data_IF_522427283275
#
_entry.id   IF_522427283275
#
_cell.length_a   1.000
_cell.length_b   1.000
_cell.length_c   1.000
_cell.angle_alpha   90.00
_cell.angle_beta   90.00
_cell.angle_gamma   90.00
#
_symmetry.space_group_name_H-M   'P 1'
#
loop_
_entity.id
_entity.type
_entity.pdbx_description
1 polymer ?
#
# COMPACT_ATOMS: atom_id res chain seq x y z
N UNK A 1 54.17 -26.99 8.00
CA UNK A 1 53.59 -26.17 6.44
C UNK A 1 53.16 -27.12 5.35
N UNK A 2 53.79 -28.48 5.36
CA UNK A 2 53.44 -29.32 4.03
C UNK A 2 51.60 -29.34 3.94
N UNK A 3 50.89 -29.64 5.30
CA UNK A 3 49.61 -30.16 5.06
C UNK A 3 48.93 -28.93 4.78
N UNK A 4 48.92 -27.61 5.06
CA UNK A 4 48.15 -26.44 4.44
C UNK A 4 48.17 -26.29 3.30
N UNK A 5 49.11 -26.62 2.42
CA UNK A 5 49.64 -26.20 0.96
C UNK A 5 48.39 -27.00 0.32
N UNK A 6 48.91 -28.68 0.79
CA UNK A 6 47.56 -29.44 -0.05
C UNK A 6 46.53 -29.47 0.08
N UNK A 7 45.80 -28.84 1.48
CA UNK A 7 44.58 -28.27 1.38
C UNK A 7 44.02 -27.60 0.40
N UNK A 8 44.82 -26.14 0.70
CA UNK A 8 44.21 -25.01 -0.04
C UNK A 8 44.25 -25.47 -1.82
N UNK A 9 45.37 -26.36 -1.95
CA UNK A 9 45.33 -26.49 -3.52
C UNK A 9 44.33 -27.64 -3.56
N UNK A 10 43.78 -28.36 -3.13
CA UNK A 10 42.75 -29.12 -3.25
C UNK A 10 41.05 -28.43 -2.74
N UNK A 11 40.97 -27.59 -2.45
CA UNK A 11 40.12 -26.28 -2.14
C UNK A 11 39.90 -25.59 -3.57
N UNK A 12 40.99 -25.03 -3.86
CA UNK A 12 41.28 -24.16 -5.25
C UNK A 12 40.99 -24.92 -6.62
N UNK A 13 40.67 -26.28 -6.52
CA UNK A 13 40.71 -27.08 -7.23
C UNK A 13 38.94 -27.74 -7.45
N UNK A 14 38.56 -27.69 -6.45
CA UNK A 14 37.17 -28.29 -6.12
C UNK A 14 36.58 -27.22 -6.63
N UNK A 15 36.95 -25.38 -5.59
CA UNK A 15 35.88 -24.32 -6.41
C UNK A 15 36.20 -24.34 -8.16
N UNK A 16 37.46 -24.75 -8.89
CA UNK A 16 37.40 -24.80 -10.45
C UNK A 16 36.72 -25.66 -10.94
N UNK A 17 36.35 -26.75 -10.65
CA UNK A 17 35.62 -27.96 -11.01
C UNK A 17 33.79 -27.23 -10.82
N UNK A 18 33.40 -27.15 -9.86
CA UNK A 18 32.35 -26.40 -9.25
C UNK A 18 31.87 -25.50 -10.62
N UNK A 19 32.90 -24.28 -10.78
CA UNK A 19 32.75 -22.90 -11.90
C UNK A 19 32.61 -23.60 -13.39
N UNK A 20 33.22 -25.05 -13.54
CA UNK A 20 33.45 -25.72 -14.79
C UNK A 20 32.34 -26.64 -14.84
N UNK A 21 31.17 -26.81 -13.95
CA UNK A 21 30.58 -28.07 -14.04
C UNK A 21 28.95 -27.51 -14.13
N UNK A 22 28.83 -26.49 -14.39
CA UNK A 22 27.27 -26.12 -13.93
C UNK A 22 27.09 -25.95 -15.42
N UNK A 23 26.21 -26.92 -16.11
CA UNK A 23 25.57 -26.30 -17.45
C UNK A 23 24.44 -25.69 -16.83
N UNK A 24 24.77 -24.11 -17.64
CA UNK A 24 23.67 -23.38 -17.74
C UNK A 24 22.34 -23.91 -18.29
N UNK A 25 21.94 -24.31 -17.11
CA UNK A 25 20.32 -25.03 -17.75
C UNK A 25 19.60 -23.44 -18.45
N UNK A 26 20.16 -23.55 -19.75
CA UNK A 26 19.49 -22.08 -20.26
C UNK A 26 17.54 -22.79 -20.35
N UNK A 27 17.21 -21.60 -19.42
CA UNK A 27 15.69 -22.23 -19.22
C UNK A 27 15.19 -22.13 -20.64
N UNK A 28 15.01 -22.73 -20.67
CA UNK A 28 14.08 -23.12 -22.19
C UNK A 28 13.26 -22.22 -22.37
N UNK A 29 13.24 -21.15 -23.10
CA UNK A 29 12.35 -19.90 -23.07
C UNK A 29 11.29 -20.44 -23.79
N UNK A 30 9.90 -20.59 -22.83
CA UNK A 30 9.04 -20.99 -23.17
C UNK A 30 8.46 -19.76 -23.84
N UNK A 31 8.12 -20.13 -24.88
CA UNK A 31 7.49 -19.02 -25.78
C UNK A 31 6.47 -17.93 -25.18
N UNK A 32 7.06 -16.37 -26.29
CA UNK A 32 5.72 -15.73 -25.29
C UNK A 32 4.82 -15.88 -25.38
N UNK A 33 3.85 -15.51 -24.34
CA UNK A 33 2.80 -15.82 -24.33
C UNK A 33 2.18 -15.41 -25.20
N UNK A 34 0.83 -16.16 -25.76
CA UNK A 34 -0.33 -15.39 -26.36
C UNK A 34 -0.85 -14.56 -25.98
N UNK A 35 -1.39 -13.77 -27.28
CA UNK A 35 -1.98 -12.61 -27.06
C UNK A 35 -3.38 -12.61 -26.52
N UNK A 36 -3.99 -12.48 -25.35
CA UNK A 36 -5.28 -12.77 -25.31
C UNK A 36 -6.43 -11.91 -25.62
N UNK A 37 -6.04 -10.88 -26.52
CA UNK A 37 -7.94 -9.96 -27.17
C UNK A 37 -7.31 -10.62 -28.74
N UNK A 38 -8.23 -9.42 -29.40
CA UNK A 38 -8.29 -9.58 -30.57
C UNK A 38 -7.00 -8.16 -30.90
N UNK A 39 -6.35 -8.59 -32.05
CA UNK A 39 -5.41 -7.40 -32.44
C UNK A 39 -5.87 -6.51 -33.69
N UNK A 40 -7.09 -6.85 -34.31
CA UNK A 40 -7.82 -6.20 -35.55
C UNK A 40 -8.16 -4.22 -34.49
N UNK A 41 -7.42 -3.53 -35.20
CA UNK A 41 -7.88 -2.30 -34.45
C UNK A 41 -7.17 -1.85 -33.42
N UNK A 42 -6.30 -2.43 -33.05
CA UNK A 42 -5.01 -2.28 -32.00
C UNK A 42 -3.90 -2.96 -32.35
N UNK A 43 -3.50 -2.60 -33.36
CA UNK A 43 -2.07 -2.69 -33.89
C UNK A 43 -1.12 -1.76 -33.23
N UNK A 44 -1.30 -1.20 -32.11
CA UNK A 44 -0.30 0.08 -31.62
C UNK A 44 -0.49 -0.44 -30.15
N UNK A 45 -0.17 -1.45 -29.88
CA UNK A 45 0.53 -2.07 -28.75
C UNK A 45 0.86 -1.66 -27.55
N UNK A 46 1.85 -0.78 -27.70
CA UNK A 46 2.49 0.44 -26.53
C UNK A 46 1.58 1.47 -26.13
N UNK A 47 0.00 1.44 -27.15
CA UNK A 47 -0.78 2.40 -26.43
C UNK A 47 -1.42 1.96 -25.32
N UNK A 48 -1.39 0.96 -25.01
CA UNK A 48 -2.10 -0.17 -23.95
C UNK A 48 -0.68 -0.86 -22.49
N UNK A 49 0.51 -1.19 -23.70
CA UNK A 49 1.46 -1.61 -22.99
C UNK A 49 2.55 -0.57 -22.86
N UNK A 50 2.63 0.33 -22.32
CA UNK A 50 3.83 1.53 -22.14
C UNK A 50 4.15 1.45 -20.81
N UNK A 51 4.94 1.99 -20.30
CA UNK A 51 5.52 1.85 -18.58
C UNK A 51 4.73 2.62 -17.71
N UNK A 52 3.35 3.38 -18.20
CA UNK A 52 2.55 3.67 -17.21
C UNK A 52 0.78 3.42 -17.86
N UNK A 53 1.00 2.85 -18.85
CA UNK A 53 -0.04 1.66 -19.51
C UNK A 53 -1.18 0.94 -18.69
N UNK A 54 -2.22 0.39 -18.80
CA UNK A 54 -2.60 -0.87 -18.42
C UNK A 54 -2.03 -1.82 -17.99
N UNK A 55 -1.15 -1.90 -18.79
CA UNK A 55 -0.53 -3.79 -18.43
C UNK A 55 1.39 -2.77 -19.11
N UNK A 56 1.78 -2.83 -18.00
CA UNK A 56 2.61 -2.39 -18.15
C UNK A 56 3.89 -3.75 -19.05
N UNK A 57 4.37 -3.21 -19.58
CA UNK A 57 5.64 -4.38 -20.48
C UNK A 57 6.75 -4.66 -19.40
N UNK A 58 7.13 -5.72 -19.33
CA UNK A 58 8.06 -6.09 -18.25
C UNK A 58 9.71 -4.98 -18.46
N UNK A 59 10.33 -4.82 -17.66
CA UNK A 59 11.82 -4.40 -17.84
C UNK A 59 12.43 -4.61 -19.15
N UNK A 60 12.11 -6.08 -19.33
CA UNK A 60 13.53 -6.70 -20.34
C UNK A 60 12.74 -6.50 -21.55
N UNK A 61 11.26 -6.10 -21.77
CA UNK A 61 11.14 -5.46 -23.08
C UNK A 61 11.32 -3.85 -23.40
N UNK A 62 11.68 -3.21 -22.63
CA UNK A 62 11.87 -1.59 -22.58
C UNK A 62 12.64 -0.67 -23.55
N UNK A 63 13.46 -1.65 -24.44
CA UNK A 63 13.98 -1.68 -25.80
C UNK A 63 12.86 -2.06 -27.20
N UNK A 64 12.13 -2.74 -26.86
CA UNK A 64 11.41 -3.11 -28.37
C UNK A 64 9.98 -2.29 -28.27
N UNK A 65 9.94 -1.87 -29.71
CA UNK A 65 9.44 -0.83 -30.72
C UNK A 65 7.97 -1.81 -30.69
N UNK A 66 7.02 -1.13 -31.27
CA UNK A 66 5.68 -1.63 -31.77
C UNK A 66 6.05 -2.75 -32.61
N UNK A 67 6.89 -2.50 -33.28
CA UNK A 67 6.91 -3.88 -34.75
C UNK A 67 7.14 -4.98 -33.87
N UNK A 68 8.24 -5.13 -32.78
CA UNK A 68 8.52 -6.45 -32.66
C UNK A 68 8.19 -6.92 -31.78
N UNK A 69 6.77 -6.51 -31.04
CA UNK A 69 5.70 -7.65 -30.04
C UNK A 69 5.07 -8.61 -31.03
N UNK A 70 4.68 -8.40 -32.03
CA UNK A 70 3.91 -10.02 -33.17
C UNK A 70 4.92 -10.73 -33.41
N UNK A 71 6.52 -10.38 -33.36
CA UNK A 71 7.45 -11.21 -33.92
C UNK A 71 7.72 -12.15 -32.43
N UNK A 72 7.50 -11.82 -31.96
CA UNK A 72 7.34 -12.83 -30.49
C UNK A 72 6.17 -13.38 -29.86
N UNK A 73 4.86 -12.83 -29.79
CA UNK A 73 3.78 -12.97 -29.68
C UNK A 73 2.80 -13.28 -30.21
N UNK A 74 2.72 -14.33 -30.17
CA UNK A 74 1.07 -15.28 -31.59
C UNK A 74 0.38 -14.55 -31.78
N UNK A 75 -0.58 -13.74 -32.28
CA UNK A 75 -1.82 -13.42 -32.11
C UNK A 75 -2.52 -15.00 -32.23
N UNK A 76 -3.32 -14.93 -30.72
CA UNK A 76 -4.45 -15.93 -31.00
C UNK A 76 -5.48 -15.74 -32.55
N UNK A 77 -5.50 -17.22 -32.95
CA UNK A 77 -5.93 -17.47 -34.86
C UNK A 77 -7.49 -17.01 -34.40
N UNK A 78 -7.74 -15.54 -34.17
CA UNK A 78 -9.27 -15.25 -34.30
C UNK A 78 -9.27 -14.77 -35.94
N UNK A 79 -9.05 -16.02 -37.11
CA UNK A 79 -9.50 -15.66 -38.46
C UNK A 79 -11.15 -15.04 -38.52
N UNK A 80 -11.15 -13.77 -38.62
CA UNK A 80 -11.73 -13.11 -38.85
C UNK A 80 -11.98 -11.74 -38.55
N UNK A 81 -11.96 -10.62 -38.95
CA UNK A 81 -12.56 -9.49 -38.51
C UNK A 81 -13.51 -9.67 -37.60
N UNK A 82 -13.23 -9.41 -36.06
CA UNK A 82 -14.48 -9.95 -35.42
C UNK A 82 -15.70 -8.35 -35.67
N UNK A 83 -16.68 -9.16 -36.54
CA UNK A 83 -17.94 -7.96 -36.52
C UNK A 83 -18.22 -8.42 -34.93
N UNK A 84 -18.24 -7.13 -34.44
CA UNK A 84 -18.28 -7.10 -32.86
C UNK A 84 -20.43 -7.67 -32.96
N UNK A 85 -20.30 -9.00 -32.25
CA UNK A 85 -22.16 -8.81 -32.76
C UNK A 85 -22.71 -8.10 -31.79
N UNK A 86 -23.53 -6.68 -32.43
CA UNK A 86 -24.47 -6.31 -31.38
C UNK A 86 -25.20 -6.44 -30.45
N UNK A 87 -23.73 -6.60 -29.31
CA UNK A 87 -24.79 -6.72 -28.21
C UNK A 87 -25.37 -5.56 -27.88
N UNK A 88 -24.92 -4.28 -27.98
CA UNK A 88 -25.90 -3.37 -27.85
C UNK A 88 -26.97 -3.30 -28.22
N UNK A 89 -27.04 -3.47 -29.24
CA UNK A 89 -28.55 -3.87 -30.39
C UNK A 89 -29.61 -4.64 -28.97
N UNK A 90 -29.41 -5.08 -28.20
CA UNK A 90 -30.52 -5.88 -27.45
C UNK A 90 -30.30 -5.12 -25.89
N UNK A 91 -28.54 -4.83 -25.46
CA UNK A 91 -27.99 -4.86 -24.20
C UNK A 91 -28.39 -2.93 -23.71
N UNK A 92 -28.93 -2.04 -25.07
CA UNK A 92 -29.10 -0.76 -24.88
C UNK A 92 -30.66 -0.34 -24.52
N UNK A 93 -31.39 -1.65 -24.29
CA UNK A 93 -32.90 -1.20 -23.38
C UNK A 93 -33.04 -1.23 -22.37
N UNK A 94 -33.40 0.18 -22.49
CA UNK A 94 -33.35 0.09 -20.54
C UNK A 94 -33.73 -0.68 -19.70
N UNK A 95 -35.04 -1.25 -19.83
CA UNK A 95 -36.06 -2.44 -19.49
C UNK A 95 -35.62 -3.94 -19.82
N UNK A 96 -34.56 -3.81 -20.36
CA UNK A 96 -34.09 -5.33 -20.26
C UNK A 96 -33.46 -5.92 -18.83
N UNK A 97 -34.54 -6.73 -18.47
CA UNK A 97 -33.69 -7.60 -17.26
C UNK A 97 -34.22 -9.15 -17.23
N UNK A 98 -33.67 -10.22 -16.15
CA UNK A 98 -34.02 -11.69 -15.88
C UNK A 98 -34.86 -11.33 -14.55
N UNK A 99 -35.36 -11.89 -14.23
CA UNK A 99 -35.15 -12.78 -12.98
C UNK A 99 -34.10 -13.84 -12.67
N UNK A 100 -33.80 -14.10 -11.85
CA UNK A 100 -32.15 -15.36 -11.74
C UNK A 100 -33.20 -15.92 -10.46
N UNK A 101 -32.07 -17.32 -10.16
CA UNK A 101 -33.30 -17.81 -9.04
C UNK A 101 -33.31 -18.04 -7.74
N UNK A 102 -32.43 -16.40 -7.05
CA UNK A 102 -32.73 -16.09 -5.61
C UNK A 102 -34.47 -15.67 -6.15
N UNK A 103 -34.86 -14.65 -7.24
CA UNK A 103 -36.10 -13.51 -7.25
C UNK A 103 -35.35 -12.47 -7.58
N UNK A 104 -34.22 -12.31 -7.65
CA UNK A 104 -33.53 -10.91 -7.55
C UNK A 104 -33.64 -10.71 -9.12
N UNK A 105 -33.70 -9.03 -9.34
CA UNK A 105 -33.49 -8.87 -10.98
C UNK A 105 -32.34 -8.61 -11.30
N UNK A 106 -31.81 -9.19 -12.46
CA UNK A 106 -30.70 -8.79 -12.84
C UNK A 106 -30.68 -7.52 -14.50
N UNK A 107 -30.25 -6.72 -14.28
CA UNK A 107 -30.64 -5.59 -15.15
C UNK A 107 -29.21 -6.28 -16.18
N UNK A 108 -30.11 -6.10 -17.45
CA UNK A 108 -28.96 -6.52 -18.70
C UNK A 108 -28.71 -5.61 -19.32
N UNK A 109 -29.33 -3.62 -18.91
CA UNK A 109 -28.99 -3.00 -19.49
C UNK A 109 -27.39 -2.34 -19.54
N UNK A 110 -26.79 -1.98 -20.52
CA UNK A 110 -25.53 -1.52 -20.50
C UNK A 110 -26.16 0.22 -21.50
N UNK A 111 -25.89 1.22 -20.46
CA UNK A 111 -25.68 2.29 -21.01
C UNK A 111 -24.44 2.59 -22.16
N UNK A 112 -24.70 2.70 -23.93
CA UNK A 112 -23.25 2.72 -24.78
C UNK A 112 -22.35 4.44 -24.13
N UNK A 113 -23.37 5.36 -23.98
CA UNK A 113 -22.37 6.62 -23.44
C UNK A 113 -21.60 6.62 -22.08
N UNK A 114 -22.49 5.80 -21.68
CA UNK A 114 -21.61 5.46 -20.17
C UNK A 114 -20.20 4.77 -20.17
N UNK A 115 -20.35 3.41 -21.10
CA UNK A 115 -19.52 2.57 -21.18
C UNK A 115 -18.16 3.34 -22.07
N UNK A 116 -18.65 3.90 -23.10
CA UNK A 116 -17.06 4.52 -24.16
C UNK A 116 -16.77 5.81 -23.22
N UNK A 117 -17.58 6.54 -22.77
CA UNK A 117 -17.25 7.20 -21.63
C UNK A 117 -15.86 6.72 -20.59
N UNK A 118 -15.98 5.04 -20.15
CA UNK A 118 -14.91 4.71 -19.32
C UNK A 118 -13.83 4.86 -19.62
N UNK A 119 -12.56 3.97 -19.47
CA UNK A 119 -11.49 4.07 -19.51
C UNK A 119 -11.42 2.55 -20.56
N UNK A 120 -11.78 2.08 -20.51
CA UNK A 120 -12.00 0.61 -21.18
C UNK A 120 -13.26 0.93 -22.90
N UNK A 121 -13.85 1.87 -22.56
CA UNK A 121 -15.11 2.35 -23.54
C UNK A 121 -14.33 2.10 -25.20
N UNK A 122 -13.41 2.71 -25.45
CA UNK A 122 -12.60 2.61 -26.70
C UNK A 122 -11.81 1.87 -27.11
N UNK A 123 -11.08 0.93 -26.21
CA UNK A 123 -9.97 -0.01 -26.19
C UNK A 123 -10.43 -1.26 -26.02
N UNK A 124 -11.58 -2.00 -25.45
CA UNK A 124 -12.08 -3.15 -25.18
C UNK A 124 -13.45 -3.19 -25.90
N UNK A 125 -14.00 -4.33 -26.63
CA UNK A 125 -15.00 -5.32 -26.72
C UNK A 125 -15.74 -6.27 -25.80
N UNK A 126 -16.96 -6.28 -26.26
CA UNK A 126 -17.72 -6.76 -24.40
C UNK A 126 -17.14 -8.25 -24.55
N UNK A 127 -16.98 -8.79 -25.70
CA UNK A 127 -16.36 -10.02 -25.53
C UNK A 127 -14.62 -10.74 -24.73
N UNK A 128 -14.63 -8.86 -24.72
CA UNK A 128 -12.87 -9.26 -23.97
C UNK A 128 -13.16 -9.29 -22.54
N UNK A 129 -13.86 -9.26 -22.27
CA UNK A 129 -14.76 -9.40 -20.60
C UNK A 129 -15.15 -10.82 -20.52
N UNK A 130 -16.43 -10.44 -21.73
CA UNK A 130 -17.47 -11.87 -21.33
C UNK A 130 -17.01 -12.65 -22.20
N UNK A 131 -15.99 -13.20 -22.06
CA UNK A 131 -15.25 -14.30 -23.09
C UNK A 131 -15.73 -15.61 -23.21
N UNK A 132 -16.86 -15.85 -21.90
CA UNK A 132 -17.65 -17.33 -22.04
C UNK A 132 -18.67 -16.72 -22.65
N UNK A 133 -19.36 -15.79 -23.86
CA UNK A 133 -20.23 -15.84 -24.40
C UNK A 133 -19.76 -15.61 -25.75
N UNK A 134 -20.13 -16.71 -26.67
CA UNK A 134 -19.41 -17.64 -27.62
C UNK A 134 -20.76 -17.49 -29.35
N UNK A 135 -22.18 -17.46 -28.47
CA UNK A 135 -22.94 -17.42 -29.77
C UNK A 135 -24.21 -16.27 -29.16
N UNK A 136 -24.95 -15.49 -30.54
CA UNK A 136 -25.42 -14.73 -30.46
C UNK A 136 -26.59 -14.98 -31.51
N UNK A 137 -28.05 -14.96 -30.51
CA UNK A 137 -28.08 -14.74 -29.13
C UNK A 137 -27.95 -15.60 -28.61
N UNK A 138 -27.60 -15.51 -27.41
CA UNK A 138 -26.61 -16.71 -26.58
C UNK A 138 -28.14 -16.92 -25.69
N UNK A 139 -27.47 -18.10 -25.08
CA UNK A 139 -28.37 -18.90 -24.09
C UNK A 139 -28.94 -18.02 -22.69
N UNK A 140 -29.80 -18.43 -21.87
CA UNK A 140 -29.87 -18.04 -20.59
C UNK A 140 -29.10 -18.94 -19.63
N UNK A 141 -28.34 -17.79 -18.63
CA UNK A 141 -27.79 -18.56 -17.31
C UNK A 141 -28.39 -18.80 -16.84
N UNK A 142 -28.46 -19.90 -15.85
CA UNK A 142 -28.62 -20.15 -14.49
C UNK A 142 -27.64 -19.23 -13.26
N UNK A 143 -28.14 -18.34 -12.61
CA UNK A 143 -27.71 -17.35 -11.81
C UNK A 143 -28.26 -17.44 -10.73
N UNK A 144 -27.78 -18.31 -9.74
CA UNK A 144 -28.20 -18.68 -8.32
C UNK A 144 -28.25 -16.79 -7.33
N UNK A 145 -27.38 -16.21 -7.19
CA UNK A 145 -27.72 -15.19 -6.81
C UNK A 145 -26.54 -13.96 -7.78
N UNK A 146 -26.85 -12.68 -7.27
CA UNK A 146 -26.36 -11.21 -7.91
C UNK A 146 -24.70 -11.42 -6.79
N UNK A 147 -24.56 -12.06 -6.15
CA UNK A 147 -23.62 -11.71 -5.45
C UNK A 147 -22.65 -12.87 -5.91
N UNK A 148 -23.18 -14.19 -5.76
CA UNK A 148 -22.24 -15.16 -6.71
C UNK A 148 -22.39 -14.86 -8.07
N UNK A 149 -23.21 -13.94 -8.93
CA UNK A 149 -22.75 -13.91 -10.19
C UNK A 149 -21.38 -13.28 -10.33
N UNK A 150 -21.23 -11.79 -9.36
CA UNK A 150 -20.70 -11.09 -9.17
C UNK A 150 -19.03 -11.62 -8.95
N UNK A 151 -19.16 -12.53 -7.82
CA UNK A 151 -18.03 -13.23 -7.23
C UNK A 151 -17.33 -14.11 -8.91
N UNK A 152 -18.16 -15.13 -9.44
CA UNK A 152 -17.86 -15.60 -10.95
C UNK A 152 -16.87 -14.57 -11.93
N UNK A 153 -17.96 -13.52 -11.93
CA UNK A 153 -17.05 -12.10 -12.93
C UNK A 153 -15.32 -11.88 -12.78
N UNK A 154 -15.28 -12.01 -10.98
CA UNK A 154 -13.72 -11.28 -10.36
C UNK A 154 -12.73 -11.72 -11.62
N UNK A 155 -12.95 -13.36 -11.66
CA UNK A 155 -12.09 -13.43 -12.64
C UNK A 155 -11.70 -13.08 -13.81
N UNK A 156 -12.42 -12.50 -14.19
CA UNK A 156 -12.51 -11.79 -15.91
C UNK A 156 -11.69 -10.31 -15.82
N UNK A 157 -11.07 -9.79 -14.97
CA UNK A 157 -9.94 -8.48 -14.83
C UNK A 157 -8.55 -9.15 -14.86
N UNK A 158 -8.49 -10.56 -13.87
CA UNK A 158 -6.93 -10.84 -13.78
C UNK A 158 -6.28 -11.23 -15.42
N UNK A 159 -7.08 -11.14 -16.57
CA UNK A 159 -6.78 -11.42 -17.55
C UNK A 159 -5.52 -10.32 -18.05
N UNK A 160 -6.19 -8.94 -17.55
CA UNK A 160 -5.21 -7.67 -18.33
C UNK A 160 -4.52 -6.97 -16.52
N UNK A 161 -5.55 -7.19 -15.53
CA UNK A 161 -4.94 -6.27 -14.33
C UNK A 161 -4.20 -7.75 -13.64
N UNK A 162 -3.29 -8.65 -13.96
CA UNK A 162 -2.90 -9.64 -13.00
C UNK A 162 -1.76 -9.13 -11.92
N UNK A 163 -1.11 -8.15 -11.80
CA UNK A 163 -0.44 -7.49 -10.91
C UNK A 163 -1.26 -7.27 -9.67
N UNK A 164 -2.51 -6.74 -10.07
CA UNK A 164 -3.06 -6.01 -9.28
C UNK A 164 -4.03 -6.98 -8.85
N UNK A 165 -4.79 -8.08 -9.20
CA UNK A 165 -5.00 -9.44 -8.85
C UNK A 165 -4.35 -9.64 -7.87
N UNK A 166 -3.58 -10.33 -8.55
CA UNK A 166 -2.23 -11.18 -7.05
C UNK A 166 -1.90 -10.35 -5.76
N UNK A 167 -2.08 -8.95 -5.93
CA UNK A 167 -1.92 -8.14 -4.66
C UNK A 167 -3.23 -8.06 -3.81
N UNK A 168 -4.30 -8.47 -4.25
CA UNK A 168 -5.56 -8.17 -3.76
C UNK A 168 -5.65 -9.84 -2.34
N UNK A 169 -5.14 -10.71 -3.57
CA UNK A 169 -4.32 -11.87 -2.68
C UNK A 169 -4.32 -11.67 -1.08
N UNK A 170 -3.22 -10.80 -1.04
CA UNK A 170 -2.77 -10.69 0.31
C UNK A 170 -3.56 -9.68 1.29
N UNK A 171 -4.73 -9.32 0.19
CA UNK A 171 -5.73 -7.98 1.28
C UNK A 171 -6.53 -9.04 2.51
N UNK A 172 -6.99 -8.24 3.19
CA UNK A 172 -7.90 -8.97 4.52
C UNK A 172 -9.48 -8.97 3.98
N UNK A 173 -9.61 -8.26 2.54
CA UNK A 173 -10.86 -8.60 1.96
C UNK A 173 -10.47 -9.99 1.28
N UNK A 174 -9.54 -10.03 0.64
CA UNK A 174 -10.01 -11.64 0.24
C UNK A 174 -9.87 -12.88 1.53
N UNK A 175 -8.82 -12.84 2.26
CA UNK A 175 -8.84 -13.20 3.75
C UNK A 175 -10.67 -13.84 4.08
N UNK A 176 -10.93 -12.73 3.56
CA UNK A 176 -12.53 -12.40 4.46
C UNK A 176 -13.32 -13.63 3.11
N UNK A 177 -12.99 -13.23 2.53
CA UNK A 177 -14.09 -13.99 0.88
C UNK A 177 -14.17 -15.31 0.98
N UNK A 178 -12.72 -15.85 1.28
CA UNK A 178 -12.11 -16.97 1.18
C UNK A 178 -12.38 -18.02 2.35
N UNK A 179 -12.94 -17.47 3.41
CA UNK A 179 -13.46 -18.06 4.94
C UNK A 179 -14.71 -17.67 4.40
N UNK A 180 -15.59 -17.61 3.37
CA UNK A 180 -17.18 -17.80 3.02
C UNK A 180 -17.89 -16.21 3.43
N UNK A 181 -17.16 -15.69 3.88
CA UNK A 181 -17.65 -13.73 4.03
C UNK A 181 -17.98 -13.27 2.37
N UNK A 182 -18.91 -13.91 1.78
CA UNK A 182 -19.58 -13.09 0.31
C UNK A 182 -19.68 -11.83 0.07
N UNK A 183 -19.88 -10.91 1.35
CA UNK A 183 -20.56 -9.57 1.67
C UNK A 183 -18.92 -8.70 1.53
N UNK A 184 -18.03 -9.63 1.37
CA UNK A 184 -16.43 -8.94 1.35
C UNK A 184 -16.82 -8.05 -0.50
N UNK A 185 -15.73 -7.09 -0.49
CA UNK A 185 -15.56 -6.10 -2.10
C UNK A 185 -15.13 -6.74 -2.92
N UNK A 186 -15.26 -6.90 -4.26
CA UNK A 186 -14.30 -7.25 -5.00
C UNK A 186 -14.02 -6.52 -5.94
N UNK A 187 -13.47 -6.56 -7.19
CA UNK A 187 -12.85 -5.57 -7.99
C UNK A 187 -14.35 -4.39 -8.40
N UNK A 188 -14.69 -4.76 -8.49
CA UNK A 188 -16.25 -4.16 -9.49
C UNK A 188 -16.83 -3.43 -7.94
N UNK A 189 -16.60 -4.06 -6.94
CA UNK A 189 -17.46 -2.94 -6.20
C UNK A 189 -16.92 -1.98 -5.98
N UNK A 190 -15.30 -1.90 -6.14
CA UNK A 190 -14.85 -0.39 -5.69
C UNK A 190 -14.32 0.24 -6.95
N UNK A 191 -14.80 -0.47 -8.28
CA UNK A 191 -13.99 0.42 -9.55
C UNK A 191 -15.46 0.21 -10.46
N UNK A 192 -16.68 -0.48 -10.44
CA UNK A 192 -17.63 -0.39 -11.22
C UNK A 192 -17.49 -1.25 -12.36
N UNK A 193 -18.43 -1.23 -13.13
CA UNK A 193 -18.47 -2.64 -14.32
C UNK A 193 -18.19 -2.05 -15.69
N UNK A 194 -19.10 -0.95 -15.75
CA UNK A 194 -19.21 -0.65 -17.49
C UNK A 194 -18.68 1.07 -17.08
N UNK A 195 -18.89 1.49 -15.96
CA UNK A 195 -18.61 3.01 -16.12
C UNK A 195 -17.27 3.22 -15.09
N UNK A 196 -16.36 2.00 -15.37
CA UNK A 196 -14.86 2.30 -14.98
C UNK A 196 -14.38 3.44 -15.23
N UNK A 197 -13.79 4.23 -14.16
CA UNK A 197 -13.13 5.39 -14.64
C UNK A 197 -12.13 5.46 -13.09
N UNK A 198 -10.73 6.39 -13.85
CA UNK A 198 -9.55 6.31 -12.61
C UNK A 198 -10.02 6.81 -11.25
N UNK A 199 -9.91 6.28 -10.56
CA UNK A 199 -10.33 6.19 -9.34
C UNK A 199 -9.67 7.72 -8.47
N UNK A 200 -8.80 7.87 -8.54
CA UNK A 200 -8.09 9.20 -7.93
C UNK A 200 -8.41 10.49 -8.97
N UNK A 201 -9.56 10.26 -9.84
CA UNK A 201 -10.02 12.02 -10.09
C UNK A 201 -11.78 11.99 -10.08
N UNK A 202 -12.11 12.49 -9.44
CA UNK A 202 -11.08 13.71 -7.98
C UNK A 202 -10.56 12.37 -6.92
N UNK A 203 -9.22 13.11 -6.24
CA UNK A 203 -8.72 12.57 -5.44
C UNK A 203 -9.73 11.74 -3.77
N UNK A 204 -10.36 12.73 -3.80
CA UNK A 204 -11.39 12.82 -2.90
C UNK A 204 -12.62 11.83 -2.87
N UNK A 205 -12.52 11.05 -4.11
CA UNK A 205 -13.52 9.47 -5.03
C UNK A 205 -12.91 8.73 -3.87
N UNK A 206 -11.68 8.48 -3.78
CA UNK A 206 -11.01 7.17 -3.15
C UNK A 206 -11.54 7.16 -2.18
N UNK A 207 -12.05 8.10 -0.71
CA UNK A 207 -12.83 7.91 0.21
C UNK A 207 -14.12 7.44 0.39
N UNK A 208 -14.45 8.19 -0.80
CA UNK A 208 -15.94 7.99 -1.11
C UNK A 208 -16.52 6.07 -1.58
N UNK A 209 -15.93 5.69 -2.05
CA UNK A 209 -15.54 4.84 -2.81
C UNK A 209 -15.38 3.67 -1.40
N UNK A 210 -14.63 4.08 -0.52
CA UNK A 210 -14.70 3.20 0.93
C UNK A 210 -15.62 3.38 1.67
N UNK A 211 -16.61 4.54 1.70
CA UNK A 211 -17.70 4.90 2.49
C UNK A 211 -19.04 4.27 2.26
N UNK A 212 -18.75 2.91 1.06
CA UNK A 212 -19.89 2.45 0.94
C UNK A 212 -20.55 1.85 1.32
N UNK A 213 -18.99 0.76 2.18
CA UNK A 213 -19.27 0.08 3.37
C UNK A 213 -18.55 0.29 4.89
N UNK A 214 -17.81 1.04 4.73
CA UNK A 214 -16.97 1.98 6.11
C UNK A 214 -17.64 3.61 5.91
N UNK A 215 -19.27 3.64 6.09
CA UNK A 215 -19.68 4.90 6.42
C UNK A 215 -19.20 5.57 7.56
N UNK A 216 -19.55 4.81 9.07
CA UNK A 216 -18.85 5.89 10.31
C UNK A 216 -17.39 6.02 10.20
N UNK A 217 -16.31 5.14 9.27
CA UNK A 217 -15.22 5.78 9.47
C UNK A 217 -14.83 6.71 8.44
N UNK A 218 -16.01 6.84 6.97
CA UNK A 218 -15.90 8.05 6.41
C UNK A 218 -15.81 9.05 7.20
N UNK A 219 -17.30 9.38 7.89
CA UNK A 219 -17.54 10.00 8.37
C UNK A 219 -16.85 10.67 9.54
N UNK A 220 -16.09 9.94 10.43
CA UNK A 220 -15.11 9.85 11.65
C UNK A 220 -13.80 10.97 10.22
N UNK A 221 -13.44 10.25 9.63
CA UNK A 221 -12.75 10.95 8.61
C UNK A 221 -12.87 12.58 7.99
N UNK A 222 -14.34 12.14 7.70
CA UNK A 222 -14.37 13.52 7.05
C UNK A 222 -14.67 14.59 8.27
N UNK A 223 -14.97 14.36 9.18
CA UNK A 223 -14.48 15.56 10.30
C UNK A 223 -12.92 15.42 10.87
N UNK A 224 -12.15 15.02 10.45
CA UNK A 224 -10.75 15.15 11.17
C UNK A 224 -10.06 16.29 10.38
N UNK A 225 -9.15 16.72 10.75
CA UNK A 225 -8.33 17.33 9.60
C UNK A 225 -7.64 17.31 8.26
N UNK A 226 -7.41 16.26 8.38
CA UNK A 226 -7.07 15.44 6.91
C UNK A 226 -8.22 15.78 5.90
N UNK A 227 -9.44 14.79 6.46
CA UNK A 227 -11.14 14.65 5.91
C UNK A 227 -11.54 16.39 5.31
N UNK A 228 -11.45 17.02 6.22
CA UNK A 228 -11.79 18.24 6.17
C UNK A 228 -11.13 19.15 4.86
N UNK A 229 -9.86 19.14 5.19
CA UNK A 229 -8.93 19.67 4.08
C UNK A 229 -8.92 19.20 2.45
N UNK A 230 -9.17 17.53 2.55
CA UNK A 230 -9.58 17.22 1.33
C UNK A 230 -10.99 17.50 1.08
N UNK A 231 -12.22 17.22 1.62
CA UNK A 231 -13.78 17.33 1.12
C UNK A 231 -14.14 19.05 0.66
N UNK A 232 -13.81 19.98 1.82
CA UNK A 232 -13.91 20.95 1.87
C UNK A 232 -12.97 22.11 1.37
N UNK A 233 -11.92 21.75 1.39
CA UNK A 233 -10.54 23.09 0.27
C UNK A 233 -9.86 22.11 -0.77
N UNK A 234 -10.57 21.15 -1.10
CA UNK A 234 -9.97 20.44 -2.40
C UNK A 234 -8.03 20.22 -2.55
N UNK A 235 -7.67 20.16 -0.88
CA UNK A 235 -6.40 20.14 -0.68
C UNK A 235 -6.04 18.59 -0.77
N UNK A 236 -5.36 18.39 -1.96
CA UNK A 236 -4.51 17.23 -2.46
C UNK A 236 -3.42 16.77 -1.56
N UNK A 237 -2.93 17.41 -0.57
CA UNK A 237 -1.50 17.48 0.00
C UNK A 237 -1.98 16.21 1.35
N UNK A 238 -3.13 16.25 1.50
CA UNK A 238 -3.84 15.06 2.61
C UNK A 238 -3.81 13.97 2.04
N UNK A 239 -3.64 12.80 3.31
CA UNK A 239 -3.85 11.51 2.50
C UNK A 239 -5.19 11.06 2.56
N UNK A 240 -5.58 10.25 1.63
CA UNK A 240 -7.17 9.52 1.92
C UNK A 240 -6.74 8.30 2.13
N UNK A 241 -7.79 7.17 2.09
CA UNK A 241 -7.98 5.50 3.11
C UNK A 241 -6.73 4.94 2.38
N UNK A 242 -6.48 5.32 1.28
CA UNK A 242 -5.55 4.22 0.16
C UNK A 242 -4.03 4.76 0.58
N UNK A 243 -3.90 5.62 1.19
CA UNK A 243 -2.49 6.36 1.96
C UNK A 243 -2.27 5.64 2.95
N UNK A 244 -3.28 5.25 3.58
CA UNK A 244 -1.89 4.49 5.08
C UNK A 244 -2.79 2.62 4.70
N UNK A 245 -4.33 2.43 3.97
CA UNK A 245 -4.60 1.10 3.92
C UNK A 245 -3.89 0.23 2.80
N UNK A 246 -3.23 1.53 2.03
CA UNK A 246 -3.07 0.86 0.41
C UNK A 246 -4.17 0.56 0.08
N UNK A 247 -4.44 -0.31 -1.18
CA UNK A 247 -5.41 -0.32 -2.49
C UNK A 247 -5.77 -1.71 -2.69
N UNK A 248 -5.04 -2.54 -2.84
CA UNK A 248 -5.07 -3.87 -3.54
C UNK A 248 -4.73 -4.74 -2.09
N UNK A 249 -3.39 -4.67 -1.61
CA UNK A 249 -2.97 -5.64 -0.53
C UNK A 249 -3.51 -4.77 0.99
N UNK A 250 -4.51 -4.56 0.71
CA UNK A 250 -5.26 -3.61 2.74
C UNK A 250 -4.75 -5.09 2.99
N UNK A 251 -3.81 -4.55 4.11
CA UNK A 251 -3.89 -5.38 5.18
C UNK A 251 -4.52 -5.16 6.54
N UNK A 252 -4.84 -6.03 7.39
CA UNK A 252 -5.75 -5.94 8.66
C UNK A 252 -5.45 -4.66 9.76
N UNK A 253 -5.81 -3.53 9.64
CA UNK A 253 -5.36 -2.65 10.79
C UNK A 253 -5.19 -3.62 12.01
N UNK A 254 -5.89 -4.30 12.84
CA UNK A 254 -6.04 -5.11 14.00
C UNK A 254 -4.76 -5.41 14.69
N UNK A 255 -3.90 -5.82 13.31
CA UNK A 255 -2.73 -6.67 13.86
C UNK A 255 -1.43 -5.56 14.41
N UNK A 256 -0.52 -6.25 15.50
CA UNK A 256 0.14 -5.32 15.79
C UNK A 256 1.78 -5.41 14.80
N UNK A 257 1.59 -6.25 13.50
CA UNK A 257 2.71 -5.28 12.33
C UNK A 257 1.36 -4.06 11.94
N UNK A 258 0.44 -4.12 11.47
CA UNK A 258 0.14 -2.82 11.15
C UNK A 258 0.63 -1.67 12.18
N UNK A 259 -0.14 -1.36 13.10
CA UNK A 259 0.46 -1.19 14.29
C UNK A 259 1.88 -0.43 14.77
N UNK A 260 2.58 -1.29 14.14
CA UNK A 260 4.09 -0.68 14.31
C UNK A 260 4.81 -0.17 13.11
N UNK A 261 4.02 -0.56 11.94
CA UNK A 261 3.83 0.16 10.80
C UNK A 261 3.08 1.67 10.30
N UNK A 262 2.12 1.97 11.40
CA UNK A 262 1.49 2.98 11.51
C UNK A 262 2.56 4.29 11.86
N UNK A 263 3.39 4.02 12.67
CA UNK A 263 4.43 4.93 12.95
C UNK A 263 5.15 5.73 11.63
N UNK A 264 5.65 4.97 10.71
CA UNK A 264 5.88 4.78 9.26
C UNK A 264 5.41 5.84 8.51
N UNK A 265 3.65 5.11 8.58
CA UNK A 265 2.58 5.99 7.34
C UNK A 265 2.90 7.58 8.06
N UNK A 266 2.50 7.74 9.24
CA UNK A 266 2.61 9.21 9.45
C UNK A 266 4.14 9.86 9.15
N UNK A 267 5.09 9.34 10.01
CA UNK A 267 6.31 10.15 10.00
C UNK A 267 6.52 10.02 8.19
N UNK A 268 6.16 9.25 7.07
CA UNK A 268 6.51 9.36 6.21
C UNK A 268 5.87 11.17 4.80
N UNK A 269 4.52 11.43 5.88
CA UNK A 269 4.37 12.85 5.10
C UNK A 269 4.68 13.85 6.32
N UNK A 270 4.53 13.30 7.98
CA UNK A 270 5.17 14.99 8.81
C UNK A 270 6.28 14.66 8.89
N UNK A 271 7.78 14.12 8.04
CA UNK A 271 8.93 14.48 8.49
C UNK A 271 9.33 15.33 7.00
N UNK A 272 8.09 15.23 6.23
CA UNK A 272 8.71 15.54 4.61
C UNK A 272 8.43 17.31 5.05
N UNK A 273 10.08 17.88 5.01
CA UNK A 273 9.89 19.46 5.01
C UNK A 273 9.40 20.37 4.22
N UNK A 274 9.18 20.33 2.73
CA UNK A 274 9.03 20.94 1.86
C UNK A 274 7.28 20.47 1.81
N UNK A 275 6.37 19.87 2.14
CA UNK A 275 5.13 19.19 2.60
C UNK A 275 5.14 20.26 3.79
N UNK A 276 5.34 19.52 5.07
CA UNK A 276 4.89 20.32 6.17
C UNK A 276 5.13 22.33 6.17
N UNK A 277 6.34 22.40 5.45
CA UNK A 277 6.67 23.94 5.45
C UNK A 277 5.24 24.67 4.79
N UNK A 278 4.39 24.19 4.08
CA UNK A 278 3.60 25.01 3.59
C UNK A 278 2.27 25.34 4.43
N UNK A 279 2.20 24.25 5.76
CA UNK A 279 1.17 24.23 6.31
C UNK A 279 1.68 24.88 8.19
N UNK A 280 3.07 25.34 8.34
CA UNK A 280 3.45 25.49 9.07
C UNK A 280 3.59 24.73 9.99
N UNK A 281 3.92 23.39 10.09
CA UNK A 281 4.24 22.20 10.72
C UNK A 281 5.84 21.98 11.14
N UNK A 282 6.08 21.69 12.63
CA UNK A 282 7.34 21.31 12.53
C UNK A 282 7.35 19.86 11.86
N UNK A 283 8.89 19.84 11.15
CA UNK A 283 9.14 18.11 10.46
C UNK A 283 9.86 17.58 11.99
N UNK A 284 10.32 17.91 13.11
CA UNK A 284 11.03 17.40 14.28
C UNK A 284 9.79 16.52 14.86
N UNK A 285 8.78 16.22 14.54
CA UNK A 285 8.07 15.32 15.23
C UNK A 285 8.59 13.77 15.20
N UNK A 286 8.73 13.18 14.08
CA UNK A 286 9.48 12.05 13.84
C UNK A 286 10.26 12.00 14.84
N UNK A 287 11.88 13.00 14.69
CA UNK A 287 12.97 12.82 15.09
C UNK A 287 12.49 12.68 17.12
N UNK A 288 11.67 13.86 17.44
CA UNK A 288 11.57 13.73 18.66
C UNK A 288 10.45 12.53 19.58
N UNK A 289 9.67 12.15 18.43
CA UNK A 289 9.13 11.00 19.15
C UNK A 289 9.93 9.88 18.80
N UNK A 290 10.99 9.64 18.19
CA UNK A 290 11.97 8.55 18.44
C UNK A 290 13.29 8.71 19.39
N UNK A 291 13.53 9.84 19.58
CA UNK A 291 14.25 10.16 20.48
C UNK A 291 13.14 9.65 22.36
N UNK A 292 12.38 10.14 22.07
CA UNK A 292 11.36 9.87 23.40
C UNK A 292 11.36 7.97 23.75
N UNK A 293 10.95 7.76 25.07
CA UNK A 293 10.77 6.60 25.55
C UNK A 293 9.59 5.80 25.04
N UNK A 294 8.45 6.47 24.11
CA UNK A 294 7.64 5.78 23.55
C UNK A 294 7.59 4.96 22.29
N UNK A 295 8.93 5.91 21.87
CA UNK A 295 8.56 5.90 20.14
C UNK A 295 10.51 4.98 19.78
N UNK A 296 11.52 4.95 20.85
CA UNK A 296 12.14 4.40 21.34
C UNK A 296 12.77 2.96 21.48
N UNK A 297 10.97 2.56 22.49
CA UNK A 297 10.45 1.25 22.69
C UNK A 297 9.94 0.99 21.43
N UNK A 298 8.87 1.44 20.54
CA UNK A 298 8.40 0.76 19.24
C UNK A 298 9.12 0.34 18.65
N UNK A 299 10.12 1.06 18.34
CA UNK A 299 11.42 1.17 17.41
C UNK A 299 12.28 -0.36 17.49
N UNK A 300 12.32 -0.42 18.58
CA UNK A 300 12.65 -1.73 19.39
C UNK A 300 11.80 -2.74 18.93
N UNK A 301 10.92 -3.09 19.26
CA UNK A 301 10.14 -3.72 18.90
C UNK A 301 9.60 -4.14 17.77
N UNK A 302 9.87 -3.35 17.07
CA UNK A 302 9.20 -3.49 15.44
C UNK A 302 10.61 -4.30 14.85
N UNK A 303 11.86 -4.35 15.08
CA UNK A 303 13.21 -5.19 15.09
C UNK A 303 12.88 -6.95 15.99
N UNK A 304 12.42 -6.87 16.78
CA UNK A 304 12.72 -7.92 17.46
C UNK A 304 11.34 -8.78 16.88
N UNK A 305 9.99 -8.64 16.82
CA UNK A 305 8.84 -9.46 17.18
C UNK A 305 7.77 -8.59 16.71
N UNK A 306 7.37 -8.86 15.26
CA UNK A 306 5.96 -8.17 14.55
C UNK A 306 4.71 -8.69 14.97
N UNK A 307 5.00 -9.90 16.02
CA UNK A 307 3.63 -10.40 16.32
C UNK A 307 3.27 -10.62 17.79
N UNK A 308 4.06 -9.32 18.49
CA UNK A 308 3.80 -8.88 19.63
C UNK A 308 3.01 -8.03 19.94
N UNK A 309 1.96 -7.32 20.17
CA UNK A 309 1.30 -6.41 20.31
C UNK A 309 2.18 -5.36 21.10
N UNK A 310 2.61 -3.77 20.64
CA UNK A 310 3.15 -3.31 21.16
C UNK A 310 2.40 -2.37 22.43
N UNK A 311 2.65 -2.63 23.63
CA UNK A 311 1.58 -1.99 24.82
C UNK A 311 1.99 -0.31 24.81
N UNK A 312 3.17 -0.08 24.30
CA UNK A 312 4.01 1.24 23.75
C UNK A 312 2.50 2.15 22.98
N UNK A 313 3.02 2.98 23.39
CA UNK A 313 2.39 4.06 22.47
C UNK A 313 2.97 5.07 21.41
N UNK A 314 1.76 4.16 20.30
CA UNK A 314 2.16 5.07 18.69
C UNK A 314 1.68 6.36 18.82
N UNK A 315 1.76 6.89 17.35
CA UNK A 315 0.75 8.41 16.96
C UNK A 315 -0.31 7.94 17.13
N UNK A 316 -1.13 7.51 16.80
CA UNK A 316 -2.66 7.48 16.81
C UNK A 316 -3.16 7.20 17.94
N UNK A 317 -2.90 7.05 19.03
CA UNK A 317 -3.22 6.84 20.87
C UNK A 317 -3.07 7.63 21.24
N UNK A 318 -2.43 8.93 20.98
CA UNK A 318 -2.52 10.24 21.12
C UNK A 318 -3.28 10.85 20.37
N UNK A 319 -3.20 10.96 19.45
CA UNK A 319 -3.63 11.75 17.96
C UNK A 319 -5.45 11.57 17.90
N UNK A 320 -6.03 10.16 17.91
CA UNK A 320 -6.68 9.57 17.15
C UNK A 320 -6.66 8.59 16.05
N UNK A 321 -7.42 8.12 15.40
CA UNK A 321 -6.86 7.35 13.61
C UNK A 321 -7.74 7.83 12.92
N UNK A 322 -9.06 8.10 12.71
CA UNK A 322 -9.80 9.06 11.50
C UNK A 322 -10.17 10.21 12.17
N UNK A 323 -10.07 10.65 13.05
CA UNK A 323 -10.58 11.67 14.43
C UNK A 323 -9.62 12.90 14.53
N UNK A 324 -8.52 12.81 13.79
CA UNK A 324 -7.46 13.57 14.02
C UNK A 324 -7.73 14.65 14.08
N UNK A 325 -7.55 15.53 14.98
CA UNK A 325 -7.80 17.06 15.07
C UNK A 325 -6.49 17.62 15.43
N UNK A 326 -7.20 18.97 14.66
CA UNK A 326 -5.47 19.76 14.80
C UNK A 326 -5.05 19.97 16.75
N UNK A 327 -3.90 20.72 17.23
CA UNK A 327 -3.53 20.35 18.72
C UNK A 327 -4.37 21.10 19.23
N UNK A 328 -4.61 22.39 18.96
CA UNK A 328 -5.72 23.78 19.41
C UNK A 328 -7.10 23.26 19.54
N UNK A 329 -7.51 22.24 18.65
CA UNK A 329 -9.12 22.14 18.77
C UNK A 329 -9.37 21.76 20.29
N UNK A 330 -10.86 22.18 20.46
CA UNK A 330 -11.18 21.79 21.63
C UNK A 330 -11.57 20.64 21.86
N UNK A 331 -11.82 19.75 20.80
CA UNK A 331 -12.27 18.33 20.51
C UNK A 331 -10.58 17.42 20.62
N UNK A 332 -9.83 18.35 20.62
CA UNK A 332 -8.18 17.40 20.35
C UNK A 332 -7.87 16.32 21.22
N UNK A 333 -7.89 15.43 21.25
CA UNK A 333 -6.84 14.61 22.38
C UNK A 333 -6.25 14.95 23.09
N UNK A 334 -5.51 15.46 22.23
CA UNK A 334 -3.65 16.27 22.43
C UNK A 334 -3.89 17.55 23.16
N UNK A 335 -5.21 18.53 23.00
CA UNK A 335 -5.16 19.58 23.62
C UNK A 335 -4.86 19.72 25.14
N UNK A 336 -4.22 20.52 25.75
CA UNK A 336 -3.93 20.92 26.97
C UNK A 336 -5.05 20.50 28.08
N UNK A 337 -6.44 20.61 27.85
CA UNK A 337 -7.39 20.14 28.88
C UNK A 337 -7.53 18.60 28.46
N UNK A 338 -7.65 17.99 27.52
CA UNK A 338 -7.69 16.34 27.20
C UNK A 338 -6.57 15.63 27.80
N UNK A 339 -5.16 16.08 27.38
CA UNK A 339 -4.39 15.33 27.34
C UNK A 339 -4.23 14.34 28.85
N UNK A 340 -4.32 14.91 30.05
CA UNK A 340 -4.63 13.81 31.21
C UNK A 340 -5.16 12.74 30.72
N UNK A 341 -6.20 12.95 30.55
CA UNK A 341 -7.18 11.66 30.15
C UNK A 341 -6.49 10.70 28.97
N UNK A 342 -5.94 11.23 27.91
CA UNK A 342 -5.20 10.86 27.33
C UNK A 342 -4.33 10.09 27.38
N UNK A 343 -3.57 10.30 28.37
CA UNK A 343 -2.19 9.47 29.06
C UNK A 343 -2.84 8.33 30.30
N UNK A 344 -3.85 9.04 30.49
CA UNK A 344 -4.92 7.97 31.81
C UNK A 344 -5.38 6.51 31.16
N UNK A 345 -5.44 6.64 30.00
CA UNK A 345 -5.59 5.42 29.03
C UNK A 345 -4.61 4.23 29.04
N UNK A 346 -3.49 4.41 29.58
CA UNK A 346 -2.17 3.58 29.51
C UNK A 346 -1.62 3.97 30.96
N UNK A 347 -1.84 5.02 31.33
CA UNK A 347 -0.76 5.55 32.38
C UNK A 347 -2.34 5.84 33.58
N UNK A 348 -2.75 5.02 34.73
CA UNK A 348 -3.97 5.33 35.05
C UNK A 348 -3.81 6.25 36.20
N UNK A 349 -2.83 6.44 36.74
CA UNK A 349 -1.95 7.32 37.88
C UNK A 349 -2.24 8.34 37.85
N UNK A 350 -1.96 8.75 36.49
CA UNK A 350 -1.35 10.00 35.98
C UNK A 350 -2.26 11.66 36.94
N UNK A 351 -1.66 11.96 37.20
CA UNK A 351 -1.85 13.36 37.64
C UNK A 351 -2.16 14.47 37.01
N UNK A 352 -2.57 15.80 36.90
CA UNK A 352 -2.68 16.84 36.13
C UNK A 352 -0.98 17.26 35.66
N UNK A 353 -0.53 16.79 36.71
CA UNK A 353 1.35 17.49 36.27
C UNK A 353 1.56 16.39 34.90
N UNK A 354 1.19 15.25 35.32
CA UNK A 354 2.15 14.48 34.14
C UNK A 354 2.44 14.68 32.62
N UNK A 355 1.32 14.96 32.48
CA UNK A 355 1.30 15.50 30.79
C UNK A 355 2.64 16.89 30.36
N UNK A 356 2.80 17.45 31.51
CA UNK A 356 4.03 18.43 32.04
C UNK A 356 5.23 18.70 31.78
N UNK A 357 5.43 16.50 31.95
CA UNK A 357 6.87 16.39 32.09
C UNK A 357 7.19 15.58 30.67
N UNK A 358 5.91 15.37 29.85
CA UNK A 358 6.48 15.39 28.42
C UNK A 358 7.39 16.65 27.82
N UNK A 359 7.78 16.53 26.99
CA UNK A 359 7.90 17.65 26.05
C UNK A 359 7.62 17.62 24.82
N UNK A 360 6.68 17.23 24.12
CA UNK A 360 6.02 17.40 23.27
C UNK A 360 6.78 16.88 22.28
N UNK A 361 6.55 17.49 20.96
CA UNK A 361 7.49 17.26 19.45
C UNK A 361 8.34 18.07 19.33
N UNK A 362 9.12 18.69 19.92
CA UNK A 362 9.97 19.75 20.05
C UNK A 362 11.54 19.56 20.97
N UNK A 363 11.86 19.54 20.11
CA UNK A 363 13.70 19.71 20.83
C UNK A 363 13.48 20.83 22.34
N UNK A 364 14.48 20.28 22.87
CA UNK A 364 14.44 20.78 24.43
C UNK A 364 15.81 22.07 23.95
N UNK A 365 15.31 22.99 24.17
CA UNK A 365 15.90 24.10 24.12
C UNK A 365 15.99 25.01 25.27
N UNK A 366 17.31 26.23 25.87
CA UNK A 366 17.40 26.68 26.63
C UNK A 366 15.85 27.51 27.29
N UNK A 367 15.34 28.31 25.86
CA UNK A 367 14.03 29.04 26.12
C UNK A 367 12.71 28.07 26.27
N UNK A 368 12.27 26.66 26.07
CA UNK A 368 11.28 25.45 26.25
C UNK A 368 11.82 25.12 27.29
N UNK A 369 12.62 24.54 27.44
CA UNK A 369 12.86 23.26 28.64
C UNK A 369 14.30 23.34 29.11
N UNK A 370 14.58 24.39 29.94
CA UNK A 370 16.02 24.98 30.15
C UNK A 370 16.64 23.58 31.13
N UNK A 371 15.92 23.24 31.53
CA UNK A 371 16.83 22.46 32.28
C UNK A 371 17.18 21.38 32.01
N UNK A 372 16.42 20.63 30.83
CA UNK A 372 16.65 19.51 30.35
C UNK A 372 17.64 20.01 29.18
N UNK A 373 17.32 20.61 28.55
CA UNK A 373 18.49 21.66 27.98
C UNK A 373 19.85 21.48 28.39
N UNK A 374 20.25 22.21 29.31
CA UNK A 374 21.54 22.25 30.45
C UNK A 374 22.06 20.22 30.82
N UNK A 375 20.79 19.54 31.40
CA UNK A 375 21.47 18.52 31.40
C UNK A 375 21.93 17.69 30.35
N UNK A 376 20.93 17.71 29.24
CA UNK A 376 21.39 17.25 28.12
C UNK A 376 22.94 17.95 27.95
N UNK A 377 22.81 18.68 27.90
CA UNK A 377 24.61 19.40 27.16
C UNK A 377 25.13 18.65 27.96
N UNK A 378 25.19 18.61 29.34
CA UNK A 378 26.21 18.02 30.87
C UNK A 378 26.86 16.72 30.36
N UNK A 379 25.54 16.28 30.24
CA UNK A 379 26.12 14.78 30.09
C UNK A 379 26.51 14.84 28.57
N UNK A 380 26.46 15.50 27.97
CA UNK A 380 27.27 15.26 26.55
C UNK A 380 28.44 15.82 26.11
N UNK A 381 28.97 16.59 27.23
CA UNK A 381 30.23 16.64 27.32
C UNK A 381 31.02 15.50 28.12
N UNK A 382 30.08 15.55 29.47
CA UNK A 382 30.78 14.55 30.37
C UNK A 382 30.66 13.24 30.27
N UNK A 383 30.44 12.53 29.21
CA UNK A 383 30.02 10.81 28.81
C UNK A 383 31.98 10.85 28.25
N UNK A 384 31.83 11.42 26.76
CA UNK A 384 32.66 11.94 26.47
C UNK A 384 34.59 11.63 26.72
N UNK A 385 33.90 12.90 27.77
CA UNK A 385 35.49 13.24 28.45
C UNK A 385 35.79 12.15 29.44
N UNK A 386 35.02 11.00 30.04
CA UNK A 386 34.92 10.03 30.72
C UNK A 386 35.41 8.93 29.90
N UNK A 387 35.07 8.61 28.79
CA UNK A 387 35.29 7.76 27.98
C UNK A 387 36.60 7.69 27.74
N UNK A 388 36.78 9.15 26.83
CA UNK A 388 38.35 9.07 26.51
C UNK A 388 39.45 9.37 27.56
N UNK A 389 39.14 9.96 28.95
CA UNK A 389 40.46 9.65 29.74
C UNK A 389 40.30 7.91 30.30
N UNK A 390 38.98 7.44 30.21
CA UNK A 390 39.49 5.93 30.56
C UNK A 390 39.71 5.55 29.45
N UNK A 391 40.38 5.65 28.10
CA UNK A 391 40.63 5.35 26.90
C UNK A 391 42.17 5.35 26.75
N UNK A 392 42.54 6.77 27.51
CA UNK A 392 43.86 6.66 27.28
C UNK A 392 44.44 6.63 28.96
N UNK A 393 43.52 5.50 30.06
CA UNK A 393 44.47 5.62 30.73
C UNK A 393 44.50 4.03 30.59
N UNK A 394 43.49 3.46 29.38
CA UNK A 394 43.81 2.09 29.37
C UNK A 394 44.88 1.60 28.17
N UNK A 395 45.47 2.58 27.53
CA UNK A 395 46.95 3.00 26.57
C UNK A 395 48.01 2.91 27.34
N UNK A 396 47.34 3.70 28.32
CA UNK A 396 48.87 4.28 29.34
C UNK A 396 49.37 2.60 30.06
N UNK A 397 48.03 2.19 30.39
CA UNK A 397 48.33 0.90 31.12
C UNK A 397 49.20 -0.08 30.12
N UNK A 398 48.33 -0.86 29.34
CA UNK A 398 49.33 -1.16 27.79
C UNK A 398 50.49 -0.75 27.92
N UNK A 399 50.85 0.53 27.78
CA UNK A 399 51.88 1.04 27.17
C UNK A 399 53.00 0.18 28.43
N UNK A 400 52.94 0.64 29.66
CA UNK A 400 53.42 -0.22 30.94
C UNK A 400 53.70 -1.06 30.98
N UNK A 401 52.65 -2.12 30.34
CA UNK A 401 53.25 -3.38 30.31
C UNK A 401 54.01 -4.05 29.25
N UNK A 402 53.90 -3.09 28.16
CA UNK A 402 54.69 -3.45 26.47
C UNK A 402 56.01 -3.19 27.09
N UNK A 403 56.51 -1.91 27.81
CA UNK A 403 57.99 -1.25 28.17
C UNK A 403 58.68 -1.84 29.17
N UNK A 404 57.87 -2.39 30.34
CA UNK A 404 58.44 -3.21 31.75
C UNK A 404 58.47 -4.97 31.18
N UNK A 405 58.54 -5.35 30.17
CA UNK A 405 58.43 -6.58 29.55
C UNK A 405 60.35 -6.52 28.98
#
# INVERSE_FOLDING_TARGET
MRNIRRQVIAITLIAALVAAGLPLLAKAATGAPPIPHAIAGREQCLTCHNATGASPIPATHATFNESSCLSCHSASASTAPAVEPSCIGCHSQPELSIKITSGETLSLFVDRAVFDASIHGDKLLCTDCHSSVTTFPHPAREIPTLREYSITQYEMCKKCHFDNYTKTLDSVHYDKLTQGDTGTPLCTDCHGVHNITLPSQPRSRISLTCSECHQKIYDMYAGSVHGKALISENNYDVPVCTDCHLSHTIEDPRTADFRLKSVDLCISCHSNEKLMQKYGISTEVAKSYLEDFHGASVALLARESKDVWPEEAVCTDCHGVHDIMKPDDLNSSVIKANLVNTCRSCHPDAGTNFPGAWLSHYEPSADKAPLVFYVRWFYRVLIPFILVGLIIHILLDLWRVVTNR
#
